data_IF_830089359421
#
_entry.id   IF_830089359421
#
_cell.length_a   1.000
_cell.length_b   1.000
_cell.length_c   1.000
_cell.angle_alpha   90.00
_cell.angle_beta   90.00
_cell.angle_gamma   90.00
#
_symmetry.space_group_name_H-M   'P 1'
#
loop_
_entity.id
_entity.type
_entity.pdbx_description
1 polymer ?
#
# COMPACT_ATOMS: atom_id res chain seq x y z
N UNK A 1 -9.21 -1.42 -5.28
CA UNK A 1 -8.08 -2.83 -5.05
C UNK A 1 -6.88 -1.97 -4.78
N UNK A 2 -6.20 -2.87 -3.84
CA UNK A 2 -4.64 -2.07 -3.97
C UNK A 2 -3.55 -2.96 -5.27
N UNK A 3 -2.71 -1.85 -5.02
CA UNK A 3 -1.76 -2.37 -6.14
C UNK A 3 -0.42 -2.77 -5.42
N UNK A 4 0.74 -2.86 -5.80
CA UNK A 4 1.65 -3.50 -5.18
C UNK A 4 1.88 -4.67 -4.76
N UNK A 5 1.36 -5.75 -5.79
CA UNK A 5 0.81 -7.27 -5.53
C UNK A 5 2.02 -7.84 -5.33
N UNK A 6 1.94 -8.90 -5.26
CA UNK A 6 3.23 -10.20 -5.28
C UNK A 6 2.91 -10.61 -6.80
N UNK A 7 1.69 -10.64 -7.39
CA UNK A 7 1.53 -11.30 -8.41
C UNK A 7 1.66 -12.74 -8.75
N UNK A 8 1.17 -13.34 -7.81
CA UNK A 8 0.48 -14.60 -7.01
C UNK A 8 -0.49 -14.94 -8.06
N UNK A 9 -1.00 -16.11 -8.30
CA UNK A 9 -1.90 -16.23 -9.21
C UNK A 9 -3.66 -16.16 -8.53
N UNK A 10 -3.36 -15.97 -7.71
CA UNK A 10 -4.82 -14.91 -6.85
C UNK A 10 -4.63 -14.13 -7.01
N UNK A 11 -4.09 -13.25 -7.35
CA UNK A 11 -3.76 -11.40 -7.47
C UNK A 11 -4.36 -11.49 -9.00
N UNK A 12 -3.20 -11.96 -10.40
CA UNK A 12 -3.35 -12.08 -11.43
C UNK A 12 -5.40 -12.50 -11.72
N UNK A 13 -5.60 -13.32 -11.03
CA UNK A 13 -7.07 -14.26 -11.46
C UNK A 13 -7.96 -13.00 -11.06
N UNK A 14 -7.80 -12.28 -9.85
CA UNK A 14 -8.79 -11.15 -9.44
C UNK A 14 -8.62 -9.79 -10.50
N UNK A 15 -7.51 -9.45 -10.11
CA UNK A 15 -7.64 -8.66 -11.85
C UNK A 15 -7.97 -8.55 -12.85
N UNK A 16 -8.19 -9.95 -13.51
CA UNK A 16 -8.60 -10.63 -14.64
C UNK A 16 -10.10 -10.56 -14.45
N UNK A 17 -10.62 -10.84 -13.27
CA UNK A 17 -11.92 -11.01 -12.97
C UNK A 17 -12.50 -9.68 -13.35
N UNK A 18 -11.43 -8.81 -12.63
CA UNK A 18 -12.78 -7.27 -12.69
C UNK A 18 -12.47 -6.91 -14.10
N UNK A 19 -11.48 -7.15 -15.03
CA UNK A 19 -11.56 -6.74 -16.42
C UNK A 19 -12.39 -7.92 -17.37
N UNK A 20 -13.01 -8.56 -16.92
CA UNK A 20 -13.48 -9.58 -17.58
C UNK A 20 -15.26 -8.84 -17.03
N UNK A 21 -15.57 -8.91 -16.27
CA UNK A 21 -16.98 -8.47 -15.31
C UNK A 21 -17.02 -6.98 -16.23
N UNK A 22 -16.01 -6.42 -16.69
CA UNK A 22 -16.43 -4.74 -17.54
C UNK A 22 -16.07 -5.31 -19.04
N UNK A 23 -16.00 -6.24 -19.22
CA UNK A 23 -16.08 -6.66 -20.80
C UNK A 23 -15.06 -6.10 -21.57
N UNK A 24 -13.80 -5.79 -20.98
CA UNK A 24 -12.39 -5.03 -20.97
C UNK A 24 -11.58 -6.43 -21.15
N UNK A 25 -10.67 -5.71 -22.29
CA UNK A 25 -9.62 -7.27 -22.67
C UNK A 25 -8.51 -6.86 -21.86
N UNK A 26 -7.52 -7.78 -21.33
CA UNK A 26 -5.99 -7.35 -20.85
C UNK A 26 -5.43 -6.08 -21.49
N UNK A 27 -5.34 -6.71 -22.96
CA UNK A 27 -4.72 -5.16 -23.77
C UNK A 27 -4.87 -4.16 -23.75
N UNK A 28 -6.15 -3.56 -22.64
CA UNK A 28 -6.60 -1.92 -21.91
C UNK A 28 -5.53 -1.47 -20.85
N UNK A 29 -4.55 -2.37 -19.99
CA UNK A 29 -3.95 -2.53 -19.24
C UNK A 29 -2.80 -1.65 -19.89
N UNK A 30 -2.56 -0.13 -19.52
CA UNK A 30 -1.53 0.78 -19.55
C UNK A 30 -0.41 0.32 -18.77
N UNK A 31 -0.23 -0.46 -17.91
CA UNK A 31 0.84 -1.07 -17.33
C UNK A 31 1.59 -2.33 -18.51
N UNK A 32 2.79 -2.24 -18.99
CA UNK A 32 3.69 -3.39 -19.46
C UNK A 32 3.87 -4.13 -18.23
N UNK A 33 4.13 -5.47 -18.68
CA UNK A 33 5.10 -6.76 -17.94
C UNK A 33 6.22 -6.75 -16.91
N UNK A 34 6.25 -7.33 -15.69
CA UNK A 34 7.63 -6.44 -14.95
C UNK A 34 7.44 -8.07 -14.21
N UNK A 35 8.69 -7.85 -13.78
CA UNK A 35 9.56 -8.97 -12.75
C UNK A 35 8.68 -8.92 -11.46
N UNK A 36 7.76 -9.87 -10.86
CA UNK A 36 7.51 -10.22 -9.87
C UNK A 36 8.02 -9.66 -8.27
N UNK A 37 7.42 -9.02 -7.49
CA UNK A 37 7.92 -8.62 -6.05
C UNK A 37 8.30 -10.00 -5.82
N UNK A 38 7.47 -10.73 -5.51
CA UNK A 38 7.88 -12.43 -5.08
C UNK A 38 8.63 -12.68 -5.57
N UNK A 39 10.13 -13.29 -4.99
CA UNK A 39 11.24 -14.44 -5.39
C UNK A 39 10.80 -15.48 -5.65
N UNK A 40 10.24 -15.80 -5.13
CA UNK A 40 9.65 -17.22 -5.32
C UNK A 40 8.83 -17.69 -6.84
N UNK A 41 7.56 -16.35 -6.68
CA UNK A 41 6.83 -16.17 -8.20
C UNK A 41 7.74 -15.95 -9.52
N UNK A 42 8.61 -15.34 -8.79
CA UNK A 42 9.40 -14.85 -10.26
C UNK A 42 10.19 -15.52 -10.90
N UNK A 43 11.07 -16.67 -9.80
CA UNK A 43 12.09 -17.71 -10.27
C UNK A 43 10.96 -19.18 -10.76
N UNK A 44 9.32 -18.89 -10.27
CA UNK A 44 8.87 -20.23 -11.13
C UNK A 44 8.05 -20.06 -12.72
N UNK A 45 8.20 -18.17 -12.84
CA UNK A 45 8.02 -17.71 -14.00
C UNK A 45 8.74 -18.02 -14.67
N UNK A 46 10.34 -17.53 -14.49
CA UNK A 46 11.26 -18.05 -15.18
C UNK A 46 11.44 -19.83 -15.68
N UNK A 47 11.59 -19.77 -14.79
CA UNK A 47 11.81 -22.04 -14.66
C UNK A 47 10.34 -22.08 -15.60
N UNK A 48 9.09 -21.63 -16.33
CA UNK A 48 8.49 -22.11 -16.92
C UNK A 48 8.21 -21.46 -18.55
N UNK A 49 9.31 -20.75 -18.26
CA UNK A 49 9.73 -19.53 -19.88
C UNK A 49 8.63 -18.59 -19.87
N UNK A 50 7.56 -18.30 -18.70
CA UNK A 50 6.23 -17.05 -19.12
C UNK A 50 7.08 -15.87 -19.00
N UNK A 51 6.64 -15.17 -19.68
CA UNK A 51 7.03 -13.77 -20.26
C UNK A 51 5.71 -13.00 -19.55
N UNK A 52 6.26 -12.12 -18.88
CA UNK A 52 4.89 -11.23 -17.68
C UNK A 52 4.54 -10.06 -18.77
N UNK A 53 3.09 -10.07 -18.81
CA UNK A 53 2.54 -9.40 -19.78
C UNK A 53 1.67 -8.33 -18.34
N UNK A 54 0.86 -7.33 -18.88
CA UNK A 54 0.68 -6.02 -18.23
C UNK A 54 -0.52 -6.59 -16.49
N UNK A 55 -1.15 -7.68 -16.86
CA UNK A 55 -1.94 -8.63 -16.04
C UNK A 55 -0.66 -9.09 -15.10
N UNK A 56 0.22 -9.17 -15.42
CA UNK A 56 1.35 -9.68 -13.90
C UNK A 56 1.94 -8.71 -13.90
N UNK A 57 1.87 -7.28 -14.04
CA UNK A 57 2.10 -6.22 -12.84
C UNK A 57 1.77 -6.25 -11.94
N UNK A 58 2.83 -5.73 -11.01
CA UNK A 58 2.32 -5.56 -9.61
C UNK A 58 1.11 -4.20 -9.17
N UNK A 59 1.15 -3.58 -10.02
CA UNK A 59 0.14 -2.45 -10.21
C UNK A 59 -1.39 -2.83 -11.17
N UNK A 60 -1.19 -4.32 -11.64
CA UNK A 60 -2.38 -4.79 -12.80
C UNK A 60 -3.58 -4.80 -11.99
N UNK A 61 -3.46 -4.85 -10.47
CA UNK A 61 -5.19 -4.22 -9.71
C UNK A 61 -5.14 -3.28 -9.03
N UNK A 62 -4.78 -2.14 -9.40
CA UNK A 62 -5.39 -0.66 -9.66
C UNK A 62 -5.38 -0.31 -11.33
N UNK A 63 -5.08 -0.62 -12.19
CA UNK A 63 -5.08 -0.69 -13.37
C UNK A 63 -6.78 -1.30 -13.44
N UNK A 64 -6.88 -2.56 -13.46
CA UNK A 64 -8.15 -2.63 -13.60
C UNK A 64 -8.88 -2.25 -12.82
N UNK A 65 -8.96 -1.85 -11.73
CA UNK A 65 -9.96 -1.20 -10.90
C UNK A 65 -10.69 0.06 -11.47
N UNK A 66 -9.36 0.88 -11.58
CA UNK A 66 -9.35 2.43 -12.55
C UNK A 66 -10.05 2.11 -14.14
N UNK A 67 -9.79 0.93 -14.76
CA UNK A 67 -10.78 0.52 -15.78
C UNK A 67 -12.09 0.51 -15.64
N UNK A 68 -12.44 -0.57 -14.82
CA UNK A 68 -13.86 -0.90 -14.21
C UNK A 68 -14.59 0.52 -13.56
N UNK A 69 -13.86 1.45 -12.89
CA UNK A 69 -14.37 2.52 -12.65
C UNK A 69 -14.61 3.63 -13.69
N UNK A 70 -13.85 3.52 -14.56
CA UNK A 70 -13.96 4.90 -15.81
C UNK A 70 -15.19 4.23 -16.42
N UNK A 71 -15.53 2.96 -16.66
CA UNK A 71 -16.83 2.49 -17.33
C UNK A 71 -17.72 2.75 -16.94
N UNK A 72 -17.94 2.74 -15.04
CA UNK A 72 -19.19 2.95 -14.51
C UNK A 72 -19.15 4.49 -14.47
N UNK A 73 -18.09 5.51 -14.86
CA UNK A 73 -18.52 6.84 -14.87
C UNK A 73 -18.85 6.78 -16.38
N UNK A 74 -19.02 5.99 -17.06
CA UNK A 74 -19.73 6.45 -18.93
C UNK A 74 -18.48 7.31 -19.37
N UNK A 75 -17.53 7.36 -18.63
CA UNK A 75 -16.35 7.94 -19.38
C UNK A 75 -15.01 7.46 -20.42
N UNK A 76 -15.46 5.90 -20.51
CA UNK A 76 -14.88 5.02 -20.79
C UNK A 76 -13.42 4.49 -20.19
N UNK A 77 -12.69 3.42 -21.12
CA UNK A 77 -11.34 3.23 -20.32
C UNK A 77 -10.37 3.64 -21.22
N UNK A 78 -10.63 4.10 -22.14
CA UNK A 78 -9.59 4.62 -23.10
C UNK A 78 -9.07 6.05 -22.48
N UNK A 79 -7.35 5.64 -22.22
CA UNK A 79 -6.82 6.60 -21.89
C UNK A 79 -6.79 7.21 -20.00
N UNK A 80 -7.40 6.29 -19.31
CA UNK A 80 -7.89 6.43 -18.20
C UNK A 80 -6.29 6.68 -17.26
N UNK A 81 -5.18 6.20 -17.76
CA UNK A 81 -3.69 6.73 -17.03
C UNK A 81 -3.36 8.65 -17.32
N UNK A 82 -4.47 8.98 -18.60
CA UNK A 82 -3.80 10.13 -18.66
C UNK A 82 -4.15 11.51 -17.63
N UNK A 83 -3.66 12.62 -17.48
CA UNK A 83 -4.10 13.04 -16.04
C UNK A 83 -5.60 14.03 -16.24
N UNK A 84 -6.00 14.29 -17.78
CA UNK A 84 -6.67 14.75 -18.13
C UNK A 84 -8.18 13.48 -18.25
N UNK A 85 -8.29 12.63 -18.09
CA UNK A 85 -9.26 11.46 -17.74
C UNK A 85 -10.25 12.16 -16.92
N UNK A 86 -11.24 11.58 -16.93
CA UNK A 86 -12.37 12.04 -15.95
C UNK A 86 -11.65 10.94 -14.00
N UNK A 87 -11.71 9.87 -14.63
CA UNK A 87 -11.37 8.85 -13.77
C UNK A 87 -9.99 9.36 -12.67
N UNK A 88 -8.80 10.33 -13.34
CA UNK A 88 -7.82 10.56 -12.79
C UNK A 88 -8.15 12.13 -11.93
N UNK A 89 -9.24 12.44 -12.73
CA UNK A 89 -9.75 13.91 -11.43
C UNK A 89 -10.64 13.51 -10.50
N UNK A 90 -11.06 12.11 -10.64
CA UNK A 90 -12.04 12.17 -8.92
C UNK A 90 -10.54 11.46 -8.32
N UNK A 91 -9.83 10.87 -8.91
CA UNK A 91 -8.35 10.61 -8.04
C UNK A 91 -8.07 11.71 -7.35
N UNK A 92 -7.75 13.09 -8.33
CA UNK A 92 -7.26 14.21 -7.27
C UNK A 92 -8.35 14.98 -6.77
N UNK A 93 -9.28 14.59 -7.00
CA UNK A 93 -10.38 14.93 -5.40
C UNK A 93 -10.28 14.13 -4.33
N UNK A 94 -10.37 12.86 -4.41
CA UNK A 94 -9.78 12.10 -3.67
C UNK A 94 -8.83 12.10 -2.17
N UNK A 95 -7.54 12.50 -3.25
CA UNK A 95 -6.68 12.57 -2.83
C UNK A 95 -6.31 14.17 -2.35
N UNK A 96 -6.80 14.93 -2.67
CA UNK A 96 -7.09 16.53 -2.15
C UNK A 96 -7.57 16.43 -0.48
N UNK A 97 -9.06 15.76 -0.69
CA UNK A 97 -9.64 15.58 0.58
C UNK A 97 -9.35 14.94 1.91
N UNK A 98 -8.85 13.88 0.95
CA UNK A 98 -8.28 12.47 1.97
C UNK A 98 -6.74 13.31 2.54
N UNK A 99 -6.31 14.11 2.02
CA UNK A 99 -4.68 14.70 2.31
C UNK A 99 -4.61 15.89 3.22
N UNK A 100 -5.99 16.40 2.71
CA UNK A 100 -6.36 18.24 3.44
C UNK A 100 -5.46 19.25 2.64
N UNK A 101 -5.19 18.86 1.83
CA UNK A 101 -4.94 19.60 0.57
C UNK A 101 -5.07 20.07 -0.40
N UNK A 102 -5.36 21.70 -0.86
CA UNK A 102 -6.02 22.13 -1.93
C UNK A 102 -5.36 21.51 -3.63
N UNK A 103 -6.02 21.10 -4.44
CA UNK A 103 -5.56 20.55 -5.61
C UNK A 103 -4.21 20.90 -6.01
N UNK A 104 -4.09 22.33 -5.86
CA UNK A 104 -2.55 23.42 -6.01
C UNK A 104 -1.51 23.06 -5.51
N UNK A 105 -1.65 22.90 -4.59
CA UNK A 105 -0.57 22.39 -3.47
C UNK A 105 -0.01 20.93 -3.39
N UNK A 106 -0.71 20.03 -4.44
CA UNK A 106 -0.35 18.75 -4.60
C UNK A 106 0.55 18.73 -6.13
N UNK A 107 1.57 17.79 -6.16
CA UNK A 107 2.59 17.54 -7.25
C UNK A 107 2.00 16.84 -7.77
N UNK A 108 2.15 16.54 -8.93
CA UNK A 108 2.09 14.86 -9.39
C UNK A 108 3.36 14.48 -10.16
N UNK A 109 3.66 13.37 -10.23
CA UNK A 109 4.54 12.76 -10.93
C UNK A 109 3.88 11.21 -11.89
N UNK A 110 4.56 10.84 -12.68
CA UNK A 110 4.01 9.99 -13.63
C UNK A 110 4.93 8.60 -12.61
N UNK A 111 4.59 7.31 -12.35
CA UNK A 111 4.84 6.15 -11.85
C UNK A 111 5.21 5.10 -12.67
N UNK A 112 6.08 4.63 -12.19
CA UNK A 112 6.90 3.54 -13.45
C UNK A 112 5.80 2.63 -13.99
N UNK A 113 4.54 2.63 -13.47
CA UNK A 113 3.03 2.16 -13.87
C UNK A 113 2.58 2.83 -15.39
N UNK A 114 3.07 3.60 -15.39
CA UNK A 114 2.09 5.48 -16.25
C UNK A 114 1.13 5.84 -15.47
N UNK A 115 0.47 5.44 -13.60
CA UNK A 115 -0.42 6.30 -13.45
C UNK A 115 0.15 7.42 -13.02
N UNK A 116 -0.41 9.03 -12.75
CA UNK A 116 -0.32 9.84 -11.95
C UNK A 116 -0.09 9.42 -10.39
N UNK A 117 0.68 9.69 -10.00
CA UNK A 117 1.13 9.55 -8.74
C UNK A 117 1.02 11.16 -7.49
N UNK A 118 0.57 11.11 -6.89
CA UNK A 118 0.68 11.99 -5.63
C UNK A 118 2.03 12.55 -5.33
N UNK A 119 2.64 13.59 -5.03
CA UNK A 119 3.32 14.05 -4.32
C UNK A 119 3.15 15.41 -3.15
N UNK A 120 3.44 14.58 -1.69
CA UNK A 120 2.79 15.56 -0.94
C UNK A 120 3.17 15.33 0.21
N UNK A 121 3.93 16.22 1.57
CA UNK A 121 4.35 16.04 2.56
C UNK A 121 3.82 15.34 3.78
N UNK A 122 5.22 14.32 4.25
CA UNK A 122 4.57 13.27 5.00
C UNK A 122 3.56 13.13 6.00
N UNK A 123 3.45 14.63 6.59
CA UNK A 123 2.38 14.54 7.44
C UNK A 123 1.13 14.33 7.29
N UNK A 124 0.66 15.04 5.80
CA UNK A 124 -0.62 14.59 4.46
C UNK A 124 -1.20 13.51 4.45
N UNK A 125 0.51 12.42 4.18
CA UNK A 125 0.55 11.07 3.88
C UNK A 125 -0.29 10.58 5.13
N UNK A 126 0.52 10.74 6.05
CA UNK A 126 -0.49 10.13 7.86
C UNK A 126 -1.42 10.43 7.55
N UNK A 127 -1.92 11.76 7.56
CA UNK A 127 -3.59 12.09 7.59
C UNK A 127 -4.21 11.68 7.05
N UNK A 128 -3.89 11.00 5.70
CA UNK A 128 -4.94 10.39 4.95
C UNK A 128 -5.11 9.31 5.28
N UNK A 129 -4.11 8.15 6.35
CA UNK A 129 -4.12 7.02 6.60
C UNK A 129 -5.00 7.16 7.90
N UNK A 130 -4.72 8.05 8.81
CA UNK A 130 -5.92 8.86 10.34
C UNK A 130 -7.03 8.63 9.35
N UNK A 131 -7.51 9.74 8.28
CA UNK A 131 -9.02 9.51 7.56
C UNK A 131 -9.39 8.09 7.44
N UNK A 132 -8.85 6.83 6.90
CA UNK A 132 -8.49 5.37 7.05
C UNK A 132 -9.50 5.26 8.28
N UNK A 133 -8.77 5.40 8.76
CA UNK A 133 -8.97 4.53 10.31
C UNK A 133 -10.36 5.20 11.19
N UNK A 134 -9.91 6.62 10.82
CA UNK A 134 -11.10 7.07 11.66
C UNK A 134 -12.74 6.77 10.78
N UNK A 135 -13.01 6.56 9.80
CA UNK A 135 -13.65 6.37 8.85
C UNK A 135 -14.48 4.73 9.36
N UNK A 136 -13.35 3.79 9.41
CA UNK A 136 -13.90 2.22 10.03
C UNK A 136 -14.52 2.65 11.48
N UNK A 137 -13.80 3.72 12.23
CA UNK A 137 -14.32 3.85 13.74
C UNK A 137 -16.01 4.32 13.69
N UNK A 138 -16.36 4.69 12.61
CA UNK A 138 -17.83 5.13 12.17
C UNK A 138 -18.18 6.56 12.22
N UNK A 139 -17.23 7.55 12.30
CA UNK A 139 -17.76 8.81 12.38
C UNK A 139 -18.52 9.52 11.30
N UNK A 140 -18.94 9.49 10.60
CA UNK A 140 -20.05 10.04 9.33
C UNK A 140 -20.63 9.36 7.90
N UNK A 141 -21.15 9.25 7.74
CA UNK A 141 -21.86 8.91 6.61
C UNK A 141 -20.82 9.29 5.21
N UNK A 142 -20.15 10.51 5.01
CA UNK A 142 -19.63 10.73 3.69
C UNK A 142 -18.60 9.78 3.99
N UNK A 143 -18.01 9.39 5.00
CA UNK A 143 -16.76 7.99 5.48
C UNK A 143 -16.41 6.41 4.62
N UNK A 144 -17.94 6.07 4.80
CA UNK A 144 -18.76 4.32 4.11
C UNK A 144 -17.31 4.11 3.25
N UNK A 145 -17.25 4.87 2.24
CA UNK A 145 -16.40 4.25 0.80
C UNK A 145 -14.95 4.35 1.71
N UNK A 146 -14.17 5.32 2.89
CA UNK A 146 -12.83 4.97 3.13
C UNK A 146 -13.55 4.06 4.25
N UNK A 147 -14.12 3.93 5.12
CA UNK A 147 -14.48 2.52 5.66
C UNK A 147 -13.59 1.01 5.27
N UNK A 148 -15.18 0.92 4.25
CA UNK A 148 -15.11 0.18 3.42
C UNK A 148 -13.71 -0.72 2.64
N UNK A 149 -12.94 0.77 2.42
CA UNK A 149 -11.47 0.26 1.86
C UNK A 149 -10.55 -0.15 3.06
N UNK A 150 -10.78 0.77 4.17
CA UNK A 150 -9.81 0.34 5.49
C UNK A 150 -10.43 -1.73 5.42
N UNK A 151 -11.39 -1.76 6.08
CA UNK A 151 -11.94 -2.78 6.41
C UNK A 151 -11.65 -4.31 5.08
N UNK A 152 -11.95 -3.99 4.05
CA UNK A 152 -11.64 -4.60 2.92
C UNK A 152 -9.96 -5.35 3.07
N UNK A 153 -9.15 -4.13 2.99
CA UNK A 153 -7.66 -4.36 3.51
C UNK A 153 -7.41 -5.21 4.85
N UNK A 154 -7.95 -4.49 5.72
CA UNK A 154 -7.71 -5.42 6.82
C UNK A 154 -8.18 -6.63 7.39
N UNK A 155 -9.23 -6.85 6.22
CA UNK A 155 -9.49 -8.39 6.43
C UNK A 155 -9.00 -9.16 5.29
N UNK A 156 -8.69 -8.67 4.16
CA UNK A 156 -8.07 -9.48 2.89
C UNK A 156 -6.38 -9.00 2.62
N UNK A 157 -5.38 -8.83 3.87
CA UNK A 157 -4.00 -8.39 3.99
C UNK A 157 -3.08 -9.57 2.31
N UNK A 158 -3.61 -10.35 2.36
CA UNK A 158 -2.94 -11.19 1.56
C UNK A 158 -2.77 -10.40 0.20
N UNK A 159 -4.28 -9.78 0.02
CA UNK A 159 -4.50 -9.65 -1.38
C UNK A 159 -4.42 -7.74 -1.44
N UNK A 160 -3.40 -7.40 -0.05
CA UNK A 160 -2.76 -6.23 -0.14
C UNK A 160 -1.31 -6.34 -0.63
N UNK A 161 -0.97 -7.58 0.04
CA UNK A 161 0.82 -7.11 0.04
C UNK A 161 1.29 -8.88 -0.91
N UNK A 162 0.34 -9.46 -0.62
CA UNK A 162 1.05 -11.23 -1.02
C UNK A 162 1.78 -11.73 0.31
N UNK A 163 2.30 -13.05 -0.14
CA UNK A 163 2.55 -14.26 1.31
C UNK A 163 4.13 -13.23 1.60
N UNK A 164 4.41 -13.52 2.69
CA UNK A 164 5.50 -13.31 3.58
C UNK A 164 6.09 -11.90 3.39
N UNK A 165 5.40 -10.66 2.98
CA UNK A 165 5.34 -9.14 3.02
C UNK A 165 5.25 -8.75 4.33
N UNK A 166 5.64 -7.33 4.98
CA UNK A 166 5.99 -6.88 5.99
C UNK A 166 4.06 -6.54 5.75
N UNK A 167 3.27 -5.54 4.84
CA UNK A 167 2.20 -5.36 4.92
C UNK A 167 0.99 -6.47 5.16
N UNK A 168 1.20 -7.49 4.84
CA UNK A 168 0.69 -8.69 5.10
C UNK A 168 0.61 -9.39 6.67
N UNK A 169 1.75 -9.16 6.47
CA UNK A 169 2.24 -9.79 8.36
C UNK A 169 1.80 -8.85 9.07
N UNK A 170 1.93 -7.75 8.60
CA UNK A 170 1.59 -6.53 9.60
C UNK A 170 -0.13 -6.42 10.04
N UNK A 171 -0.68 -6.72 8.93
CA UNK A 171 -2.20 -6.65 9.28
C UNK A 171 -2.75 -7.92 9.89
N UNK A 172 -2.34 -8.83 9.98
CA UNK A 172 -2.31 -10.42 10.24
C UNK A 172 -2.00 -9.94 11.75
N UNK A 173 -0.94 -9.54 11.95
CA UNK A 173 -0.85 -9.93 12.86
C UNK A 173 -1.33 -8.87 14.05
N UNK A 174 -2.00 -7.37 13.63
CA UNK A 174 -2.94 -6.59 14.40
C UNK A 174 -4.40 -7.08 14.27
N UNK A 175 -5.12 -7.98 13.40
CA UNK A 175 -6.21 -8.78 13.30
C UNK A 175 -7.31 -7.77 13.12
N UNK A 176 -6.80 -6.77 12.06
CA UNK A 176 -8.01 -5.19 11.69
C UNK A 176 -8.11 -4.34 12.30
N UNK A 177 -6.69 -4.04 13.69
CA UNK A 177 -6.96 -2.45 14.13
C UNK A 177 -5.79 -1.79 13.41
N UNK A 178 -5.32 -2.23 12.64
CA UNK A 178 -4.77 -0.77 11.38
C UNK A 178 -4.69 -1.71 9.86
N UNK A 179 -4.13 -0.78 8.95
CA UNK A 179 -4.00 -0.84 7.95
C UNK A 179 -2.36 -0.30 7.62
N UNK A 180 -1.83 -1.10 6.81
CA UNK A 180 -0.65 -0.68 5.86
C UNK A 180 -0.16 -0.96 4.62
N UNK A 181 0.54 0.00 4.17
CA UNK A 181 0.92 -0.07 2.80
C UNK A 181 1.95 0.44 2.66
N UNK A 182 3.14 -0.24 1.94
CA UNK A 182 3.93 0.12 1.01
C UNK A 182 4.28 1.07 -0.10
N UNK A 183 4.57 2.13 -0.26
CA UNK A 183 4.65 2.66 -1.25
C UNK A 183 6.28 2.57 -2.28
N UNK A 184 6.68 3.21 -3.22
CA UNK A 184 7.89 3.52 -3.85
C UNK A 184 9.08 4.04 -3.00
N UNK A 185 9.91 3.80 -3.46
CA UNK A 185 11.10 4.62 -2.88
C UNK A 185 11.38 4.69 -1.36
N UNK A 186 11.11 3.88 -0.62
CA UNK A 186 10.77 3.65 1.07
C UNK A 186 9.90 4.91 1.35
N UNK A 187 9.05 4.96 0.91
CA UNK A 187 7.57 4.98 1.38
C UNK A 187 7.01 4.12 2.03
N UNK A 188 6.09 4.30 3.28
CA UNK A 188 5.19 3.42 4.05
C UNK A 188 4.06 4.40 4.41
N UNK A 189 2.39 3.88 4.59
CA UNK A 189 1.73 4.78 5.22
C UNK A 189 0.52 3.35 6.30
N UNK A 190 0.57 4.16 7.58
CA UNK A 190 0.00 3.13 8.41
C UNK A 190 -1.38 3.37 9.07
N UNK A 191 -2.70 3.00 8.61
CA UNK A 191 -3.41 4.11 9.85
C UNK A 191 -4.12 2.87 10.75
N UNK A 192 -4.14 3.83 11.88
CA UNK A 192 -4.07 3.05 13.05
C UNK A 192 -5.72 3.32 14.01
N UNK A 193 -6.54 2.35 14.34
CA UNK A 193 -8.27 2.57 14.91
C UNK A 193 -8.07 2.83 16.17
N UNK A 194 -8.60 3.60 16.95
CA UNK A 194 -8.63 4.10 18.07
C UNK A 194 -8.62 3.20 19.23
N UNK A 195 -8.88 1.80 18.97
CA UNK A 195 -9.42 0.73 20.02
C UNK A 195 -7.71 0.52 20.04
N UNK A 196 -6.75 0.40 18.83
CA UNK A 196 -5.37 -0.16 19.06
C UNK A 196 -4.27 1.34 19.20
N UNK A 197 -5.03 2.61 19.66
CA UNK A 197 -3.63 3.51 19.01
C UNK A 197 -3.64 4.00 20.60
N UNK A 198 -2.27 4.24 21.38
CA UNK A 198 -2.25 4.68 22.67
C UNK A 198 -3.36 5.94 23.39
N UNK A 199 -3.77 6.72 22.46
CA UNK A 199 -4.17 7.94 22.69
C UNK A 199 -5.84 8.10 22.72
N UNK A 200 -6.30 6.72 22.03
CA UNK A 200 -7.98 6.09 22.33
C UNK A 200 -8.37 6.82 21.11
N UNK A 201 -7.68 7.65 20.38
CA UNK A 201 -7.78 8.53 19.03
C UNK A 201 -7.48 7.62 17.66
N UNK A 202 -7.75 7.72 16.51
CA UNK A 202 -7.28 7.26 15.26
C UNK A 202 -6.19 7.84 15.28
N UNK A 203 -5.11 7.33 14.19
CA UNK A 203 -3.46 8.05 14.58
C UNK A 203 -2.94 7.33 12.63
N UNK A 204 -2.69 8.26 12.52
CA UNK A 204 -1.69 7.84 11.22
C UNK A 204 -0.61 8.32 10.95
N UNK A 205 0.20 7.40 10.19
CA UNK A 205 2.15 7.33 10.51
C UNK A 205 2.40 7.44 9.22
N UNK A 206 3.46 7.92 9.18
CA UNK A 206 4.01 8.25 7.76
C UNK A 206 5.44 7.64 7.71
N UNK A 207 5.83 7.10 6.92
CA UNK A 207 7.56 6.95 7.25
C UNK A 207 8.15 7.11 5.95
N UNK A 208 9.12 7.90 5.48
CA UNK A 208 10.13 7.68 4.60
C UNK A 208 11.47 7.36 4.65
N UNK A 209 12.16 6.48 3.82
CA UNK A 209 13.52 6.42 3.89
C UNK A 209 14.21 7.14 2.71
N UNK A 210 14.77 7.60 3.02
CA UNK A 210 15.44 8.61 1.68
C UNK A 210 16.04 7.70 0.66
N UNK A 211 17.25 7.19 1.19
CA UNK A 211 17.36 6.36 -0.43
C UNK A 211 16.65 5.14 -0.69
N UNK A 212 15.43 4.75 -0.11
CA UNK A 212 14.67 4.09 -0.26
C UNK A 212 14.97 2.01 0.20
N UNK A 213 15.64 2.03 1.16
CA UNK A 213 15.68 0.97 1.41
C UNK A 213 14.42 0.62 2.80
N UNK A 214 14.18 -0.70 1.82
CA UNK A 214 12.70 -1.52 2.50
C UNK A 214 13.29 -2.12 4.07
N UNK A 215 14.69 -2.79 3.65
CA UNK A 215 14.79 -3.24 4.91
C UNK A 215 14.59 -2.14 6.17
N UNK A 216 15.15 -1.56 5.87
CA UNK A 216 15.16 0.06 6.75
C UNK A 216 13.60 0.39 7.42
N UNK A 217 13.08 0.37 6.10
CA UNK A 217 11.82 0.81 6.01
C UNK A 217 10.90 -0.10 7.16
N UNK A 218 11.15 -0.95 7.10
CA UNK A 218 10.22 -1.99 7.71
C UNK A 218 10.17 -1.42 9.15
N UNK A 219 11.63 -2.09 9.44
CA UNK A 219 12.62 -1.84 10.91
C UNK A 219 12.25 -0.69 11.48
N UNK A 220 12.40 0.52 11.29
CA UNK A 220 11.26 1.68 11.64
C UNK A 220 10.10 1.72 11.69
N UNK A 221 9.14 1.23 10.72
CA UNK A 221 7.95 1.46 11.04
C UNK A 221 7.30 -0.05 11.77
N UNK A 222 7.93 -0.98 11.97
CA UNK A 222 7.82 -1.68 13.60
C UNK A 222 8.34 -1.00 14.88
N UNK A 223 9.57 -0.31 15.10
CA UNK A 223 10.06 0.62 15.98
C UNK A 223 9.00 1.87 16.41
N UNK A 224 8.66 2.20 15.59
CA UNK A 224 7.69 3.61 15.31
C UNK A 224 6.50 3.05 16.29
N UNK A 225 5.84 1.91 16.03
CA UNK A 225 5.08 1.09 16.13
C UNK A 225 5.04 0.65 18.14
N UNK A 226 6.09 0.06 18.30
CA UNK A 226 6.59 -0.48 19.65
C UNK A 226 6.84 1.21 20.76
N UNK A 227 7.52 2.09 20.19
CA UNK A 227 7.75 3.57 21.15
C UNK A 227 6.57 3.82 21.31
N UNK A 228 5.11 3.98 20.10
CA UNK A 228 4.21 4.46 20.24
C UNK A 228 3.29 3.41 21.09
N UNK A 229 3.17 2.18 21.78
CA UNK A 229 2.41 1.81 22.20
C UNK A 229 1.21 1.21 21.23
N UNK A 230 1.38 1.03 19.91
CA UNK A 230 0.45 0.95 19.36
C UNK A 230 0.02 -0.87 19.09
N UNK A 231 -1.41 -1.21 19.93
CA UNK A 231 -1.69 -2.38 20.29
C UNK A 231 -0.78 -3.28 21.18
N UNK A 232 -1.39 -4.07 21.27
CA UNK A 232 -0.82 -5.24 22.17
C UNK A 232 0.76 -5.62 22.38
N UNK A 233 1.61 -5.81 23.07
CA UNK A 233 3.06 -6.25 23.26
C UNK A 233 2.85 -7.70 22.04
N UNK A 234 2.10 -8.70 22.37
CA UNK A 234 1.84 -10.05 21.75
C UNK A 234 1.89 -9.86 20.26
N UNK A 235 1.06 -8.51 19.53
CA UNK A 235 0.90 -8.02 18.11
C UNK A 235 2.09 -7.58 18.19
N UNK A 236 2.64 -6.99 18.49
CA UNK A 236 4.15 -5.62 18.19
C UNK A 236 5.27 -7.18 18.00
N UNK A 237 5.45 -8.02 18.84
CA UNK A 237 6.18 -9.42 19.38
C UNK A 237 6.00 -10.05 17.91
N UNK A 238 4.79 -10.19 16.78
CA UNK A 238 4.82 -10.83 15.54
C UNK A 238 5.85 -10.54 14.76
N UNK A 239 5.78 -9.45 14.40
CA UNK A 239 6.96 -8.48 13.53
C UNK A 239 8.22 -8.57 13.94
N UNK A 240 8.75 -9.27 14.91
CA UNK A 240 10.22 -9.83 15.10
C UNK A 240 11.00 -9.66 14.41
N UNK A 241 11.11 -10.82 13.03
CA UNK A 241 11.62 -10.51 11.79
C UNK A 241 12.52 -9.64 10.89
N UNK A 242 11.33 -8.91 11.29
CA UNK A 242 11.40 -6.93 10.31
C UNK A 242 12.19 -5.77 11.46
N UNK A 243 12.15 -6.19 12.85
CA UNK A 243 12.27 -5.24 13.73
C UNK A 243 14.19 -4.92 14.06
N UNK A 244 13.95 -6.23 14.81
CA UNK A 244 16.17 -6.19 15.18
C UNK A 244 16.62 -7.25 14.29
N UNK A 245 16.75 -6.58 13.12
CA UNK A 245 17.47 -7.67 12.38
C UNK A 245 19.63 -7.53 12.53
N UNK A 246 19.39 -8.99 12.35
CA UNK A 246 20.83 -9.34 12.17
C UNK A 246 21.45 -8.89 10.96
N UNK A 247 22.49 -8.06 11.45
CA UNK A 247 23.70 -8.35 10.06
C UNK A 247 24.25 -9.65 9.75
N UNK A 248 23.61 -10.05 8.14
CA UNK A 248 25.12 -10.98 8.26
C UNK A 248 25.94 -11.14 7.12
N UNK A 249 27.28 -11.41 7.63
CA UNK A 249 27.99 -11.51 6.06
C UNK A 249 27.45 -12.75 5.03
N UNK A 250 28.30 -12.82 4.16
CA UNK A 250 27.69 -14.38 2.88
C UNK A 250 28.49 -15.25 3.58
N UNK A 251 28.98 -15.47 4.52
CA UNK A 251 29.07 -16.84 5.08
C UNK A 251 28.23 -17.02 6.53
N UNK A 252 27.45 -16.12 6.62
CA UNK A 252 26.43 -16.30 8.22
C UNK A 252 26.70 -15.72 9.45
N UNK A 253 28.14 -14.99 9.29
CA UNK A 253 28.55 -14.26 10.19
C UNK A 253 27.92 -13.39 10.69
N UNK A 254 27.22 -12.66 12.45
CA UNK A 254 26.84 -11.53 12.63
C UNK A 254 28.16 -10.54 12.83
N UNK A 255 27.89 -9.45 11.93
CA UNK A 255 28.85 -8.40 11.59
C UNK A 255 28.35 -6.84 11.98
N UNK A 256 26.67 -7.35 12.43
CA UNK A 256 26.50 -5.99 13.19
C UNK A 256 25.04 -6.37 13.21
N UNK A 257 23.71 -4.98 13.90
CA UNK A 257 22.90 -5.09 13.87
C UNK A 257 22.16 -4.01 13.76
N UNK A 258 20.70 -3.39 13.35
CA UNK A 258 20.38 -2.06 13.38
C UNK A 258 19.54 -1.87 14.53
N UNK A 259 20.27 -0.57 14.58
CA UNK A 259 19.70 0.48 15.56
C UNK A 259 18.48 1.50 15.45
N UNK A 260 17.94 1.83 15.75
CA UNK A 260 16.78 2.94 16.12
C UNK A 260 17.20 4.27 17.05
N UNK A 261 18.38 5.28 16.41
CA UNK A 261 19.33 6.48 16.58
C UNK A 261 17.66 7.59 16.46
N UNK A 262 16.40 7.72 16.88
CA UNK A 262 15.64 9.03 16.96
C UNK A 262 15.09 8.74 17.70
N UNK A 263 14.52 10.53 18.04
CA UNK A 263 13.37 10.52 19.27
C UNK A 263 11.86 10.38 18.60
N UNK A 264 10.99 10.11 19.45
CA UNK A 264 9.78 10.42 18.98
C UNK A 264 9.33 11.92 19.96
N UNK A 265 9.09 13.20 19.34
CA UNK A 265 8.96 14.39 19.55
C UNK A 265 7.10 14.16 19.63
N UNK A 266 6.74 14.76 21.10
CA UNK A 266 5.11 15.24 20.91
C UNK A 266 5.13 16.62 19.78
N UNK A 267 4.19 16.27 19.23
CA UNK A 267 3.79 17.77 18.21
C UNK A 267 3.18 18.92 18.90
#
# INVERSE_FOLDING_TARGET
MCASHSSEDAHVALARDLLRRAEVPESALSCGGDRAISDDVNTAWIRAGLTPTGIHNNCSGKHAAMIVAAEVLGAGHKGYELPSHPIQERVRLCVSATAGLPEGEIRWGIDGCNLPAPALPLRNLARMYAVFALSSDGAFDASKAMARVFDAMANNAYYVGGEGRFCTDLMNAFGGDLIGKVGADGCYGIGVRAAASPTGKPLGIAVKIEDGDRTALYAAASEILERLGVGTAEQRAKLGKYHHIDRLNSAGVKVGTLAFDFDLRDA
#
